data_IF_085153859387
#
_entry.id   IF_085153859387
#
_cell.length_a   1.000
_cell.length_b   1.000
_cell.length_c   1.000
_cell.angle_alpha   90.00
_cell.angle_beta   90.00
_cell.angle_gamma   90.00
#
_symmetry.space_group_name_H-M   'P 1'
#
loop_
_entity.id
_entity.type
_entity.pdbx_description
1 polymer ?
#
# COMPACT_ATOMS: atom_id res chain seq x y z
N UNK A 1 14.14 8.78 20.64
CA UNK A 1 14.95 8.19 19.33
C UNK A 1 14.60 6.92 19.71
N UNK A 2 14.30 6.19 18.46
CA UNK A 2 14.04 4.83 18.26
C UNK A 2 15.19 3.51 17.36
N UNK A 3 16.01 4.32 17.23
CA UNK A 3 17.29 3.49 16.06
C UNK A 3 17.57 2.65 16.99
N UNK A 4 18.05 1.27 16.45
CA UNK A 4 18.08 -0.75 16.78
C UNK A 4 16.82 -1.01 18.02
N UNK A 5 15.34 -0.23 18.03
CA UNK A 5 14.75 -0.68 18.67
C UNK A 5 13.91 -1.31 18.17
N UNK A 6 12.85 -2.68 18.80
CA UNK A 6 11.73 -3.43 18.26
C UNK A 6 12.51 -4.24 17.19
N UNK A 7 11.42 -4.35 15.54
CA UNK A 7 11.83 -5.44 14.98
C UNK A 7 11.47 -4.76 13.43
N UNK A 8 12.09 -4.75 13.21
CA UNK A 8 12.47 -3.82 11.38
C UNK A 8 11.97 -4.91 10.27
N UNK A 9 10.12 -4.47 10.69
CA UNK A 9 9.60 -5.45 9.56
C UNK A 9 9.89 -5.49 7.92
N UNK A 10 9.53 -3.89 7.97
CA UNK A 10 10.26 -3.66 6.47
C UNK A 10 11.56 -3.89 5.42
N UNK A 11 12.02 -3.97 6.26
CA UNK A 11 13.81 -4.15 6.05
C UNK A 11 13.87 -5.88 5.99
N UNK A 12 13.54 -6.30 7.05
CA UNK A 12 13.28 -8.18 6.62
C UNK A 12 12.42 -8.40 5.62
N UNK A 13 11.46 -7.67 5.10
CA UNK A 13 10.79 -7.79 4.01
C UNK A 13 11.41 -7.83 2.71
N UNK A 14 11.71 -6.62 2.51
CA UNK A 14 12.81 -6.33 1.53
C UNK A 14 14.00 -7.05 1.51
N UNK A 15 14.67 -7.23 2.24
CA UNK A 15 15.84 -8.16 2.61
C UNK A 15 15.88 -9.91 1.84
N UNK A 16 14.58 -10.58 2.72
CA UNK A 16 13.51 -12.00 1.90
C UNK A 16 13.59 -11.83 0.63
N UNK A 17 12.99 -10.62 0.06
CA UNK A 17 12.38 -10.42 -1.13
C UNK A 17 14.02 -10.93 -2.25
N UNK A 18 14.91 -10.51 -1.82
CA UNK A 18 16.23 -9.84 -2.54
C UNK A 18 17.08 -11.61 -2.45
N UNK A 19 16.35 -12.31 -1.16
CA UNK A 19 17.47 -13.33 -0.66
C UNK A 19 17.05 -14.46 -0.44
N UNK A 20 15.55 -14.59 -0.95
CA UNK A 20 14.55 -15.55 -0.42
C UNK A 20 13.46 -15.57 -1.27
N UNK A 21 12.72 -14.85 -2.18
CA UNK A 21 11.95 -14.87 -3.01
C UNK A 21 10.59 -15.79 -3.12
N UNK A 22 11.08 -16.41 -2.90
CA UNK A 22 10.02 -17.79 -2.94
C UNK A 22 9.39 -18.04 -1.63
N UNK A 23 10.10 -17.20 -0.72
CA UNK A 23 9.10 -17.61 0.97
C UNK A 23 7.37 -17.12 0.94
N UNK A 24 7.14 -18.12 1.92
CA UNK A 24 6.01 -18.10 1.96
C UNK A 24 5.20 -16.88 3.06
N UNK A 25 6.17 -16.32 3.64
CA UNK A 25 6.40 -15.60 5.22
C UNK A 25 6.91 -14.17 5.04
N UNK A 26 6.81 -13.64 4.17
CA UNK A 26 7.26 -12.25 3.64
C UNK A 26 5.83 -11.68 4.04
N UNK A 27 5.54 -10.89 5.71
CA UNK A 27 4.94 -10.74 5.91
C UNK A 27 5.20 -8.73 7.20
N UNK A 28 4.52 -7.97 6.91
CA UNK A 28 4.54 -6.82 7.40
C UNK A 28 3.23 -6.85 8.66
N UNK A 29 2.83 -6.50 9.47
CA UNK A 29 1.99 -6.39 10.85
C UNK A 29 1.92 -5.16 11.40
N UNK A 30 0.91 -4.39 11.62
CA UNK A 30 0.79 -3.28 12.45
C UNK A 30 -0.12 -3.40 13.69
N UNK A 31 -0.65 -4.41 14.19
CA UNK A 31 -1.51 -5.29 14.90
C UNK A 31 -0.93 -5.76 16.08
N UNK A 32 -0.23 -4.43 16.88
CA UNK A 32 0.05 -5.08 17.91
C UNK A 32 -0.78 -5.62 19.40
N UNK A 33 -0.88 -6.45 19.79
CA UNK A 33 -2.42 -6.68 21.24
C UNK A 33 -1.68 -5.82 21.97
N UNK A 34 -0.54 -5.84 22.02
CA UNK A 34 0.31 -4.92 23.53
C UNK A 34 -0.05 -3.49 23.52
N UNK A 35 -0.27 -2.77 22.51
CA UNK A 35 0.16 -1.34 21.75
C UNK A 35 -0.67 -0.77 21.61
N UNK A 36 -2.03 -1.21 21.42
CA UNK A 36 -3.21 -0.95 20.81
C UNK A 36 -3.86 -0.19 21.60
N UNK A 37 -3.94 -0.17 23.01
CA UNK A 37 -4.54 0.63 23.94
C UNK A 37 -3.80 1.70 23.52
N UNK A 38 -2.18 2.31 23.55
CA UNK A 38 -1.81 3.56 23.61
C UNK A 38 -1.99 4.00 21.89
N UNK A 39 -2.56 3.81 21.39
CA UNK A 39 -2.71 4.28 20.29
C UNK A 39 -3.75 5.18 19.67
N UNK A 40 -3.83 5.85 19.00
CA UNK A 40 -4.87 7.12 18.98
C UNK A 40 -6.50 6.43 18.08
N UNK A 41 -5.91 5.76 17.09
CA UNK A 41 -6.78 4.59 16.84
C UNK A 41 -6.34 3.35 15.98
N UNK A 42 -6.91 2.47 16.52
CA UNK A 42 -6.33 1.07 16.06
C UNK A 42 -6.13 0.86 14.86
N UNK A 43 -5.29 0.24 14.26
CA UNK A 43 -4.47 0.13 12.59
C UNK A 43 -5.91 -0.33 11.58
N UNK A 44 -6.34 0.24 10.83
CA UNK A 44 -7.23 -0.43 9.76
C UNK A 44 -6.58 -1.24 9.02
N UNK A 45 -5.44 -0.84 8.24
CA UNK A 45 -4.50 -1.72 7.57
C UNK A 45 -3.49 -2.42 8.57
N UNK A 46 -4.16 -3.73 8.51
CA UNK A 46 -3.47 -4.64 9.84
C UNK A 46 -2.26 -5.00 9.74
N UNK A 47 -2.43 -6.08 8.37
CA UNK A 47 -1.72 -7.14 7.91
C UNK A 47 -1.41 -7.10 6.52
N UNK A 48 0.21 -7.05 5.92
CA UNK A 48 0.06 -7.24 4.56
C UNK A 48 1.21 -7.85 4.39
N UNK A 49 0.93 -8.97 3.36
CA UNK A 49 2.16 -10.44 2.68
C UNK A 49 2.03 -9.62 1.17
N UNK A 50 4.16 -10.20 1.06
CA UNK A 50 4.52 -10.13 -0.28
C UNK A 50 4.69 -11.55 -0.64
N UNK A 51 4.37 -11.32 -2.16
CA UNK A 51 4.58 -12.35 -2.88
C UNK A 51 5.44 -12.31 -4.30
N UNK A 52 6.55 -13.20 -4.54
CA UNK A 52 7.17 -13.18 -6.34
C UNK A 52 6.75 -14.17 -6.41
N UNK A 53 6.33 -14.10 -8.08
CA UNK A 53 6.56 -14.82 -8.62
C UNK A 53 6.93 -14.66 -10.49
N UNK A 54 7.43 -15.28 -10.97
CA UNK A 54 8.07 -14.90 -12.77
C UNK A 54 8.98 -13.74 -12.50
N UNK A 55 9.41 -12.74 -11.44
CA UNK A 55 9.95 -11.52 -11.85
C UNK A 55 9.17 -10.35 -10.71
N UNK A 56 7.72 -11.00 -10.75
CA UNK A 56 7.04 -9.93 -10.13
C UNK A 56 6.30 -9.63 -8.80
N UNK A 57 6.84 -8.80 -8.02
CA UNK A 57 6.17 -8.41 -6.74
C UNK A 57 4.97 -8.05 -6.71
N UNK A 58 4.13 -8.79 -6.10
CA UNK A 58 2.33 -8.77 -5.70
C UNK A 58 2.26 -8.56 -4.18
N UNK A 59 1.67 -7.87 -3.79
CA UNK A 59 0.79 -7.29 -2.55
C UNK A 59 -0.41 -7.97 -2.29
N UNK A 60 -0.65 -8.62 -1.08
CA UNK A 60 -2.20 -9.02 -0.27
C UNK A 60 -2.34 -8.02 1.10
N UNK A 61 -2.90 -7.01 0.92
CA UNK A 61 -3.34 -6.04 2.10
C UNK A 61 -4.71 -7.08 3.17
N UNK A 62 -4.78 -6.90 4.22
CA UNK A 62 -5.78 -7.15 5.05
C UNK A 62 -6.30 -5.85 5.56
N UNK A 63 -7.31 -5.25 5.21
CA UNK A 63 -7.66 -4.28 6.10
C UNK A 63 -9.17 -4.61 6.73
N UNK A 64 -9.01 -4.32 8.35
CA UNK A 64 -10.66 -4.75 9.20
C UNK A 64 -11.52 -3.78 8.74
N UNK A 65 -11.17 -2.74 8.84
CA UNK A 65 -12.25 -1.71 8.33
C UNK A 65 -11.75 -0.46 7.18
N UNK A 66 -13.03 -0.71 6.36
CA UNK A 66 -12.76 0.08 5.13
C UNK A 66 -13.62 0.78 4.80
N UNK A 67 -14.05 2.44 4.83
CA UNK A 67 -14.21 3.73 4.40
C UNK A 67 -14.27 3.72 2.76
N UNK A 68 -15.37 3.31 2.68
CA UNK A 68 -15.46 3.42 0.61
C UNK A 68 -15.50 4.74 0.53
N UNK A 69 -16.09 5.81 0.99
CA UNK A 69 -15.82 7.22 0.42
C UNK A 69 -14.46 7.99 0.78
N UNK A 70 -13.65 7.43 1.51
CA UNK A 70 -12.93 7.66 1.85
C UNK A 70 -11.52 7.43 1.65
N UNK A 71 -11.15 6.09 2.95
CA UNK A 71 -10.17 5.21 2.87
C UNK A 71 -9.90 4.74 1.65
N UNK A 72 -10.65 3.65 1.33
CA UNK A 72 -10.00 2.24 0.75
C UNK A 72 -9.69 3.37 -0.86
N UNK A 73 -9.91 4.20 -1.10
CA UNK A 73 -9.54 4.51 -2.64
C UNK A 73 -8.15 4.97 -2.10
N UNK A 74 -7.98 5.87 -1.01
CA UNK A 74 -6.33 6.10 -1.02
C UNK A 74 -5.48 4.97 -0.43
N UNK A 75 -6.03 4.10 0.59
CA UNK A 75 -5.29 2.46 0.72
C UNK A 75 -5.23 1.94 -0.66
N UNK A 76 -5.86 2.11 -1.26
CA UNK A 76 -5.61 1.51 -2.87
C UNK A 76 -4.02 1.82 -3.48
N UNK A 77 -4.38 3.68 -3.40
CA UNK A 77 -3.09 4.32 -3.56
C UNK A 77 -1.92 3.94 -3.26
N UNK A 78 -2.32 4.12 -1.95
CA UNK A 78 -0.72 3.90 -0.58
C UNK A 78 -0.10 2.30 -0.98
N UNK A 79 -0.95 1.28 -1.21
CA UNK A 79 -0.20 0.04 -0.63
C UNK A 79 -0.13 -0.43 -2.28
N UNK A 80 -0.30 0.02 -3.29
CA UNK A 80 0.02 0.22 -4.46
C UNK A 80 1.62 1.11 -4.83
N UNK A 81 1.58 2.10 -4.38
CA UNK A 81 2.73 3.03 -4.26
C UNK A 81 3.83 2.11 -3.54
N UNK A 82 3.64 1.57 -2.37
CA UNK A 82 4.67 0.74 -1.56
C UNK A 82 4.88 -0.19 -2.29
N UNK A 83 4.24 -0.75 -2.83
CA UNK A 83 4.83 -2.39 -3.73
C UNK A 83 5.34 -1.52 -5.04
N UNK A 84 5.35 -0.53 -5.62
CA UNK A 84 5.91 -0.39 -6.60
C UNK A 84 7.61 0.21 -5.98
N UNK A 85 7.42 0.66 -4.95
CA UNK A 85 8.69 1.15 -4.18
C UNK A 85 9.78 -0.29 -3.50
N UNK A 86 9.01 -1.17 -3.63
CA UNK A 86 9.54 -2.03 -2.58
C UNK A 86 9.78 -2.95 -3.89
N UNK A 87 9.44 -3.15 -5.31
CA UNK A 87 9.48 -4.08 -6.22
C UNK A 87 10.98 -3.03 -6.90
N UNK A 88 10.71 -1.73 -7.30
CA UNK A 88 11.76 -0.97 -7.96
C UNK A 88 13.24 -1.18 -7.06
N UNK A 89 13.33 -1.10 -5.77
CA UNK A 89 14.50 -0.99 -4.75
C UNK A 89 14.95 -2.75 -5.12
N UNK A 90 14.53 -3.83 -5.29
CA UNK A 90 14.72 -5.08 -5.10
C UNK A 90 14.73 -5.35 -6.75
N UNK A 91 14.25 -4.78 -7.71
CA UNK A 91 14.88 -4.84 -9.47
C UNK A 91 13.84 -5.92 -9.55
N UNK A 92 12.61 -6.21 -9.15
CA UNK A 92 11.29 -6.60 -9.53
C UNK A 92 10.38 -6.21 -10.36
N UNK A 93 9.58 -6.50 -11.27
CA UNK A 93 8.14 -5.93 -11.88
C UNK A 93 7.00 -5.66 -11.00
N UNK A 94 6.18 -4.59 -11.29
CA UNK A 94 4.82 -4.94 -10.43
C UNK A 94 4.04 -6.24 -10.74
N UNK A 95 3.46 -6.81 -10.26
CA UNK A 95 2.65 -7.77 -9.96
C UNK A 95 0.67 -7.26 -9.60
N UNK A 96 0.51 -7.50 -8.45
CA UNK A 96 -0.97 -7.98 -8.55
C UNK A 96 -1.37 -6.65 -6.76
N UNK A 97 -1.70 -6.02 -6.89
CA UNK A 97 -2.56 -5.62 -5.44
C UNK A 97 -4.10 -6.42 -5.27
N UNK A 98 -4.07 -7.04 -4.17
CA UNK A 98 -5.55 -7.66 -3.15
C UNK A 98 -5.81 -6.71 -1.94
N UNK A 99 -6.81 -6.75 -2.13
CA UNK A 99 -7.10 -6.13 -1.04
C UNK A 99 -8.34 -6.85 -0.36
N UNK A 100 -8.69 -7.38 0.78
CA UNK A 100 -9.52 -8.15 1.92
C UNK A 100 -9.75 -7.23 2.49
N UNK A 101 -11.16 -6.45 2.62
CA UNK A 101 -11.55 -5.31 3.67
C UNK A 101 -13.08 -5.37 3.91
N UNK A 102 -13.56 -5.30 5.12
CA UNK A 102 -15.11 -5.17 5.84
C UNK A 102 -15.38 -3.58 5.49
N UNK A 103 -16.68 -3.43 4.90
CA UNK A 103 -17.27 -1.78 4.42
C UNK A 103 -18.56 -1.88 5.08
N UNK A 104 -18.64 -0.72 6.13
CA UNK A 104 -20.38 -0.35 6.00
C UNK A 104 -21.02 0.60 5.50
N UNK A 105 -20.27 1.29 4.76
CA UNK A 105 -20.83 2.47 3.42
C UNK A 105 -20.68 2.44 2.18
N UNK A 106 -21.29 3.08 1.28
CA UNK A 106 -21.44 3.07 -0.03
C UNK A 106 -21.52 4.46 -0.45
N UNK A 107 -20.86 4.65 -1.78
CA UNK A 107 -21.01 6.50 -2.30
C UNK A 107 -22.01 6.11 -3.35
N UNK A 108 -23.42 6.09 -3.59
CA UNK A 108 -24.17 5.79 -4.28
C UNK A 108 -23.88 6.48 -5.51
N UNK A 109 -23.64 8.15 -5.89
CA UNK A 109 -23.49 8.71 -6.50
C UNK A 109 -22.59 8.87 -7.82
N UNK A 110 -21.21 8.31 -7.20
CA UNK A 110 -20.38 7.94 -8.11
C UNK A 110 -20.03 6.76 -9.02
N UNK A 111 -21.06 6.10 -8.72
CA UNK A 111 -21.47 4.86 -9.14
C UNK A 111 -22.53 5.37 -10.65
N UNK A 112 -22.65 6.32 -10.74
CA UNK A 112 -23.22 6.92 -11.95
C UNK A 112 -22.01 7.20 -13.19
N UNK A 113 -20.98 7.97 -12.49
CA UNK A 113 -19.61 7.82 -13.53
C UNK A 113 -19.23 6.95 -14.34
N UNK A 114 -19.18 6.54 -15.14
CA UNK A 114 -18.62 5.52 -16.53
C UNK A 114 -17.21 5.95 -16.30
N UNK A 115 -16.20 4.37 -15.45
CA UNK A 115 -15.07 4.78 -15.42
C UNK A 115 -13.83 5.40 -16.60
N UNK A 116 -12.85 5.51 -16.18
CA UNK A 116 -12.11 6.36 -17.09
C UNK A 116 -11.35 5.53 -17.24
N UNK A 117 -9.72 5.31 -18.25
CA UNK A 117 -8.18 4.37 -18.47
C UNK A 117 -7.96 4.86 -16.81
N UNK A 118 -7.13 4.16 -15.65
CA UNK A 118 -6.39 4.48 -15.35
C UNK A 118 -4.97 4.69 -15.29
N UNK A 119 -4.91 5.59 -14.55
CA UNK A 119 -3.46 6.49 -14.92
C UNK A 119 -2.22 5.53 -14.87
N UNK A 120 -0.68 6.26 -15.37
CA UNK A 120 0.52 5.25 -15.04
C UNK A 120 1.17 5.90 -13.98
N UNK A 121 2.19 4.95 -13.13
CA UNK A 121 2.83 5.74 -11.99
C UNK A 121 4.47 5.32 -13.18
N UNK A 122 5.10 6.48 -12.82
CA UNK A 122 6.55 6.52 -12.92
C UNK A 122 7.53 6.81 -12.31
N UNK A 123 8.28 6.32 -11.92
CA UNK A 123 9.70 5.98 -11.17
C UNK A 123 10.78 7.22 -11.87
N UNK A 124 11.16 8.16 -11.51
CA UNK A 124 11.88 9.30 -12.34
C UNK A 124 13.48 8.97 -12.48
N UNK A 125 13.73 8.18 -11.00
CA UNK A 125 15.26 8.25 -10.39
C UNK A 125 15.51 6.70 -9.69
N UNK A 126 16.24 5.97 -10.62
CA UNK A 126 17.37 4.99 -9.80
C UNK A 126 17.32 5.06 -7.84
N UNK A 127 16.49 4.70 -7.70
CA UNK A 127 16.74 4.51 -5.64
C UNK A 127 17.22 3.35 -5.37
N UNK A 128 18.23 2.47 -4.97
CA UNK A 128 18.23 1.93 -4.10
C UNK A 128 18.00 1.01 -2.46
N UNK A 129 18.01 2.50 -1.94
CA UNK A 129 17.37 2.38 -0.77
C UNK A 129 15.32 3.22 -0.42
N UNK A 130 14.87 2.06 0.06
CA UNK A 130 13.38 2.52 0.23
C UNK A 130 13.27 3.58 1.01
N UNK A 131 14.42 3.86 1.97
CA UNK A 131 13.52 5.31 2.76
C UNK A 131 14.35 6.82 1.77
N UNK A 132 14.76 6.46 0.62
CA UNK A 132 15.44 7.53 -0.51
C UNK A 132 14.70 8.24 -0.99
N UNK A 133 13.26 7.58 -0.82
CA UNK A 133 12.58 8.03 -1.82
C UNK A 133 11.62 9.60 -1.70
N UNK A 134 11.60 10.07 -2.51
CA UNK A 134 10.90 11.90 -2.22
C UNK A 134 9.98 11.79 -3.15
N UNK A 135 8.42 12.62 -3.25
CA UNK A 135 7.88 12.83 -3.88
C UNK A 135 8.14 13.47 -5.15
N UNK A 136 9.01 14.01 -5.21
CA UNK A 136 9.58 14.51 -6.63
C UNK A 136 9.84 13.19 -7.43
N UNK A 137 10.16 12.11 -7.11
CA UNK A 137 10.92 10.86 -7.47
C UNK A 137 9.54 9.93 -8.47
N UNK A 138 8.10 10.76 -8.41
CA UNK A 138 7.11 9.58 -8.55
C UNK A 138 6.16 10.67 -9.76
N UNK A 139 6.00 10.49 -10.63
CA UNK A 139 5.30 11.36 -11.68
C UNK A 139 3.93 10.29 -12.18
N UNK A 140 3.06 10.51 -12.11
CA UNK A 140 1.57 10.50 -12.37
C UNK A 140 1.09 10.73 -13.80
N UNK A 141 1.27 9.76 -14.33
CA UNK A 141 0.55 9.76 -16.33
C UNK A 141 -0.30 9.69 -16.59
N UNK A 142 -1.08 10.62 -17.67
CA UNK A 142 -2.64 9.94 -17.91
C UNK A 142 -3.70 10.13 -17.28
N UNK A 143 -3.65 10.76 -15.83
CA UNK A 143 -4.23 11.44 -14.73
C UNK A 143 -5.72 12.13 -15.61
N UNK A 144 -6.84 11.87 -15.54
CA UNK A 144 -7.97 12.18 -16.06
C UNK A 144 -9.16 11.44 -15.60
N UNK A 145 -9.10 12.45 -14.34
CA UNK A 145 -10.46 11.55 -13.41
C UNK A 145 -11.53 12.70 -13.44
N UNK A 146 -12.70 12.21 -13.45
CA UNK A 146 -14.20 13.20 -13.00
C UNK A 146 -13.48 13.81 -11.67
N UNK A 147 -14.68 15.21 -11.66
CA UNK A 147 -14.45 16.30 -10.86
C UNK A 147 -14.40 15.49 -9.43
N UNK A 148 -13.63 16.26 -8.45
CA UNK A 148 -13.43 15.88 -6.80
C UNK A 148 -14.95 15.60 -6.23
N UNK A 149 -15.33 14.78 -5.69
CA UNK A 149 -16.36 14.76 -4.76
C UNK A 149 -15.87 15.30 -3.21
N UNK A 150 -16.85 16.23 -2.52
CA UNK A 150 -16.81 16.20 -1.59
C UNK A 150 -17.00 15.56 -0.33
N UNK A 151 -16.59 14.54 0.62
CA UNK A 151 -17.07 13.87 1.02
C UNK A 151 -16.68 14.13 3.44
N UNK A 152 -17.43 14.00 4.20
CA UNK A 152 -16.77 14.50 5.18
C UNK A 152 -16.80 13.09 5.87
N UNK A 153 -15.87 14.04 6.73
CA UNK A 153 -14.98 12.28 7.58
C UNK A 153 -15.66 11.84 8.73
N UNK A 154 -16.16 10.34 8.92
CA UNK A 154 -16.69 10.37 10.50
C UNK A 154 -15.86 10.65 11.67
N UNK A 155 -15.79 11.24 12.72
CA UNK A 155 -14.94 11.89 13.73
C UNK A 155 -15.24 10.34 14.78
#
# INVERSE_FOLDING_TARGET
DYSNQGVDQLQKVIETIKTNPDDRRIIMCAWNPKDISLMALPPCHALCQFYVLNGELSCQLYQRSGDMGLGVPFNIASYSLLTYMIAHVTGLKVGYLIILFLSENLVLFQLQREPRPFPKLRILREIKDISDFKAEDFQIEDYNPHPPIKMEMAV
#
